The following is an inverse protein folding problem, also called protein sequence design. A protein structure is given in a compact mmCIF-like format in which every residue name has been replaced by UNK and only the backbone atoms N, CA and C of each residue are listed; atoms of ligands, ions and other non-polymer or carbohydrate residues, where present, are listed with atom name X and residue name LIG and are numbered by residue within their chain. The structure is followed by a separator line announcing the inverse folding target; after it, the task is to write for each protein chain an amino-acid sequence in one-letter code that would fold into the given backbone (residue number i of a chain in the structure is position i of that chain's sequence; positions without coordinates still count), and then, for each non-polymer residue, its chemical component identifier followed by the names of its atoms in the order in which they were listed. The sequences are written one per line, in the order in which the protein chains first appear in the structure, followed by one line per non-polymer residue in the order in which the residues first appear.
data_IF_532309092197
#
_entry.id   IF_532309092197
#
_cell.length_a   1.000
_cell.length_b   1.000
_cell.length_c   1.000
_cell.angle_alpha   90.00
_cell.angle_beta   90.00
_cell.angle_gamma   90.00
#
_symmetry.space_group_name_H-M   'P 1'
#
loop_
_entity.id
_entity.type
_entity.pdbx_description
1 polymer ?
#
# COMPACT_ATOMS: atom_id res chain seq x y z
N UNK A 1 -8.11 30.13 -3.65
CA UNK A 1 -7.16 29.10 -2.94
C UNK A 1 -6.81 29.60 -2.04
N UNK A 2 -6.64 29.03 -0.68
CA UNK A 2 -5.72 29.45 0.80
C UNK A 2 -4.20 29.02 -0.06
N UNK A 3 -3.48 30.14 -0.34
CA UNK A 3 -1.99 29.52 -0.19
C UNK A 3 -1.33 28.44 0.38
N UNK A 4 -0.66 27.81 0.05
CA UNK A 4 0.00 26.76 0.34
C UNK A 4 1.32 27.65 1.42
N UNK A 5 1.66 27.11 2.28
CA UNK A 5 2.23 27.74 3.25
C UNK A 5 3.96 27.71 2.42
N UNK A 6 4.71 28.44 2.23
CA UNK A 6 5.98 28.54 1.67
C UNK A 6 7.06 27.74 2.50
N UNK A 7 6.88 27.22 3.56
CA UNK A 7 7.57 27.14 4.50
C UNK A 7 7.33 25.52 5.21
N UNK A 8 7.31 24.69 4.48
CA UNK A 8 6.90 23.27 5.33
C UNK A 8 6.97 22.98 6.62
N UNK A 9 8.36 23.45 6.98
CA UNK A 9 9.08 23.17 8.15
C UNK A 9 8.67 23.95 9.45
N UNK A 10 8.03 25.30 9.00
CA UNK A 10 7.36 25.66 9.85
C UNK A 10 5.64 25.06 9.91
N UNK A 11 5.42 24.13 9.89
CA UNK A 11 4.14 23.47 9.55
C UNK A 11 4.14 22.43 10.82
N UNK A 12 3.01 22.47 11.71
CA UNK A 12 3.14 21.14 13.13
C UNK A 12 2.68 19.95 12.08
N UNK A 13 3.47 19.00 13.28
CA UNK A 13 3.80 17.39 12.31
C UNK A 13 1.94 17.11 11.98
N UNK A 14 1.89 16.57 11.36
CA UNK A 14 0.50 15.80 10.42
C UNK A 14 0.39 14.69 11.01
N UNK A 15 -1.26 14.52 11.40
CA UNK A 15 -1.71 13.47 12.60
C UNK A 15 -2.54 12.47 11.12
N UNK A 16 -2.35 11.47 11.85
CA UNK A 16 -3.83 10.74 11.09
C UNK A 16 -4.89 10.90 10.53
N UNK A 17 -5.47 11.93 11.36
CA UNK A 17 -7.01 12.36 10.71
C UNK A 17 -6.89 13.37 9.92
N UNK A 18 -5.44 14.27 9.95
CA UNK A 18 -5.36 15.73 8.54
C UNK A 18 -5.21 14.46 7.11
N UNK A 19 -4.80 13.70 7.12
CA UNK A 19 -4.79 12.33 5.83
C UNK A 19 -6.03 12.02 5.84
N UNK A 20 -6.77 11.97 6.54
CA UNK A 20 -7.98 11.11 6.29
C UNK A 20 -8.97 12.34 6.18
N UNK A 21 -8.82 13.55 6.25
CA UNK A 21 -9.32 14.97 6.04
C UNK A 21 -9.18 15.31 4.69
N UNK A 22 -7.62 15.61 4.23
CA UNK A 22 -6.96 15.33 3.03
C UNK A 22 -7.94 14.45 1.81
N UNK A 23 -7.85 12.86 2.33
CA UNK A 23 -8.92 12.21 1.62
C UNK A 23 -10.01 12.40 1.58
N UNK A 24 -11.08 13.05 1.77
CA UNK A 24 -12.29 12.80 2.07
C UNK A 24 -12.98 12.13 3.33
N UNK A 25 -12.25 11.51 4.18
CA UNK A 25 -12.56 10.38 4.86
C UNK A 25 -13.36 10.93 6.15
N UNK A 26 -13.15 12.07 6.32
CA UNK A 26 -13.09 12.81 7.88
C UNK A 26 -13.46 14.22 7.26
N UNK A 27 -14.39 14.80 8.15
CA UNK A 27 -14.33 16.24 8.27
C UNK A 27 -13.32 17.06 8.72
N UNK A 28 -13.13 18.05 8.30
CA UNK A 28 -12.57 19.05 8.78
C UNK A 28 -12.77 19.55 9.95
N UNK A 29 -12.13 19.97 11.53
CA UNK A 29 -12.57 21.08 12.18
C UNK A 29 -11.90 22.25 11.91
N UNK A 30 -11.17 22.22 11.27
CA UNK A 30 -10.52 23.79 10.74
C UNK A 30 -11.49 24.41 9.13
N UNK A 31 -11.51 25.55 9.57
CA UNK A 31 -12.47 26.24 8.35
C UNK A 31 -11.63 26.03 7.26
N UNK A 32 -11.80 25.84 5.94
CA UNK A 32 -10.87 25.73 4.86
C UNK A 32 -9.62 24.74 4.19
N UNK A 33 -9.79 24.13 5.22
CA UNK A 33 -8.60 22.62 5.40
C UNK A 33 -9.08 21.68 4.52
N UNK A 34 -10.61 21.34 4.66
CA UNK A 34 -11.40 20.37 3.48
C UNK A 34 -11.25 20.94 1.88
N UNK A 35 -10.49 19.68 1.03
CA UNK A 35 -11.10 19.90 -0.18
C UNK A 35 -12.46 19.91 -0.84
N UNK A 36 -13.08 20.51 -1.18
CA UNK A 36 -14.31 20.13 -1.98
C UNK A 36 -14.18 18.80 -3.13
N UNK A 37 -15.09 18.05 -2.86
CA UNK A 37 -15.10 16.85 -3.59
C UNK A 37 -15.20 17.70 -4.88
N UNK A 38 -14.70 16.58 -6.23
CA UNK A 38 -14.29 17.07 -7.41
C UNK A 38 -13.12 17.42 -7.40
N UNK A 39 -12.85 18.41 -6.83
CA UNK A 39 -10.85 18.63 -6.67
C UNK A 39 -9.75 17.99 -5.94
N UNK A 40 -9.78 16.92 -7.14
CA UNK A 40 -8.91 15.55 -6.87
C UNK A 40 -7.41 15.67 -7.25
N UNK A 41 -7.62 16.98 -8.45
CA UNK A 41 -5.63 17.25 -8.68
C UNK A 41 -5.33 18.39 -7.78
N UNK A 42 -5.84 18.83 -6.44
CA UNK A 42 -5.45 19.80 -5.74
C UNK A 42 -5.48 18.49 -4.69
N UNK A 43 -6.19 17.56 -4.62
CA UNK A 43 -6.10 16.50 -3.36
C UNK A 43 -5.12 15.97 -3.47
N UNK A 44 -4.98 15.26 -4.76
CA UNK A 44 -3.37 14.83 -4.98
C UNK A 44 -2.35 15.87 -5.03
N UNK A 45 -1.92 16.90 -5.37
CA UNK A 45 -1.16 17.54 -4.95
C UNK A 45 -0.55 18.30 -3.64
N UNK A 46 -1.73 17.91 -2.60
CA UNK A 46 -1.48 18.33 -1.14
C UNK A 46 -1.78 17.16 -0.65
N UNK A 47 -1.82 15.88 -1.15
CA UNK A 47 -1.26 14.55 -0.39
C UNK A 47 0.38 14.81 -0.44
N UNK A 48 0.70 14.74 -1.52
CA UNK A 48 2.15 14.89 -2.39
C UNK A 48 2.85 15.32 -1.13
N UNK A 49 2.62 16.76 -1.12
CA UNK A 49 3.17 17.82 0.03
C UNK A 49 3.03 17.40 1.59
N UNK A 50 2.01 16.76 1.85
CA UNK A 50 1.85 15.65 3.21
C UNK A 50 2.40 14.76 3.80
N UNK A 51 2.98 14.23 2.45
CA UNK A 51 3.69 12.80 2.19
C UNK A 51 5.28 13.32 2.26
N UNK A 52 5.72 14.44 1.76
CA UNK A 52 6.98 14.60 1.67
C UNK A 52 7.44 15.28 3.27
N UNK A 53 6.29 16.07 3.83
CA UNK A 53 6.62 16.59 5.30
C UNK A 53 6.33 15.49 6.74
N UNK A 54 5.82 14.78 6.33
CA UNK A 54 5.69 13.88 7.00
C UNK A 54 6.66 12.86 7.02
N UNK A 55 7.82 12.48 6.24
CA UNK A 55 8.78 12.48 5.96
C UNK A 55 10.12 12.67 6.49
N UNK A 56 9.38 14.37 7.42
CA UNK A 56 10.54 14.86 7.84
C UNK A 56 10.59 14.65 9.56
N UNK A 57 9.62 13.68 9.66
CA UNK A 57 9.27 13.23 10.80
C UNK A 57 10.23 12.45 11.63
N UNK A 58 10.54 11.92 12.65
CA UNK A 58 11.29 10.72 13.37
C UNK A 58 10.56 9.56 13.07
N UNK A 59 10.92 8.52 12.37
CA UNK A 59 10.52 7.18 11.90
C UNK A 59 9.54 6.17 12.79
N UNK A 60 9.99 6.93 13.70
CA UNK A 60 8.88 6.34 15.36
C UNK A 60 7.23 6.88 15.21
N UNK A 61 7.19 8.37 14.71
CA UNK A 61 6.14 9.18 14.70
C UNK A 61 5.75 9.14 13.20
N UNK A 62 6.19 8.93 12.45
CA UNK A 62 5.42 8.25 11.43
C UNK A 62 4.68 6.93 11.19
N UNK A 63 5.30 5.85 11.90
CA UNK A 63 4.93 4.54 12.28
C UNK A 63 3.66 4.77 13.19
N UNK A 64 3.76 6.09 14.05
CA UNK A 64 2.11 5.91 14.64
C UNK A 64 1.33 6.44 13.80
N UNK A 65 1.81 7.45 13.44
CA UNK A 65 0.62 8.00 12.36
C UNK A 65 0.00 7.43 11.27
N UNK A 66 1.00 6.03 10.74
CA UNK A 66 0.35 5.14 9.75
C UNK A 66 -0.50 3.78 10.58
N UNK A 67 -0.02 3.43 11.58
CA UNK A 67 -0.52 2.79 12.67
C UNK A 67 -1.96 3.21 12.91
N UNK A 68 -2.10 4.41 13.38
CA UNK A 68 -3.72 4.97 13.92
C UNK A 68 -4.34 5.61 11.96
N UNK A 69 -3.71 5.31 11.11
CA UNK A 69 -4.08 5.68 9.99
C UNK A 69 -4.65 4.34 9.69
N UNK A 70 -3.82 3.57 9.54
CA UNK A 70 -4.85 2.47 9.30
C UNK A 70 -5.98 1.50 9.30
N UNK A 71 -5.54 1.17 11.15
CA UNK A 71 -6.45 0.95 11.52
C UNK A 71 -7.67 1.85 11.58
N UNK A 72 -8.01 2.91 11.60
CA UNK A 72 -9.04 3.75 11.20
C UNK A 72 -9.40 4.09 9.83
N UNK A 73 -8.99 4.65 8.92
CA UNK A 73 -8.94 4.88 7.77
C UNK A 73 -8.92 4.06 6.53
N UNK A 74 -8.05 2.57 6.57
CA UNK A 74 -7.47 1.88 5.38
C UNK A 74 -8.48 1.31 5.16
N UNK A 75 -10.02 0.67 5.27
CA UNK A 75 -11.12 0.18 4.68
C UNK A 75 -11.93 1.03 3.46
N UNK A 76 -12.39 2.27 4.02
CA UNK A 76 -12.58 3.36 3.39
C UNK A 76 -11.38 3.70 2.28
N UNK A 77 -10.11 4.00 2.62
CA UNK A 77 -9.69 4.36 1.68
C UNK A 77 -9.30 3.40 0.46
N UNK A 78 -8.83 1.99 0.87
CA UNK A 78 -9.24 0.61 -0.53
C UNK A 78 -10.59 1.15 -1.07
N UNK A 79 -11.93 1.06 -0.16
CA UNK A 79 -13.26 1.29 -0.96
C UNK A 79 -12.79 2.69 -1.70
N UNK A 80 -12.55 3.75 -1.62
CA UNK A 80 -12.31 5.15 -2.59
C UNK A 80 -11.41 4.76 -3.62
N UNK A 81 -10.33 4.01 -3.34
CA UNK A 81 -9.57 3.32 -4.38
C UNK A 81 -9.98 2.67 -5.35
N UNK A 82 -10.87 1.63 -5.21
CA UNK A 82 -11.50 0.98 -5.76
C UNK A 82 -12.45 1.55 -6.46
N UNK A 83 -13.32 2.63 -6.03
CA UNK A 83 -14.62 3.39 -6.28
C UNK A 83 -14.36 4.83 -6.74
N UNK A 84 -13.19 4.96 -7.33
CA UNK A 84 -12.82 6.99 -7.70
C UNK A 84 -14.02 7.94 -8.14
N UNK A 85 -14.18 8.49 -7.95
CA UNK A 85 -15.02 10.03 -8.22
C UNK A 85 -14.27 10.24 -9.44
N UNK A 86 -15.49 10.26 -10.41
CA UNK A 86 -14.63 11.49 -11.53
C UNK A 86 -16.00 12.29 -11.61
N UNK A 87 -15.00 13.62 -11.90
CA UNK A 87 -16.21 14.74 -11.77
C UNK A 87 -16.56 14.42 -13.82
N UNK A 88 -18.01 14.28 -13.90
CA UNK A 88 -18.21 14.26 -15.19
C UNK A 88 -17.81 15.04 -16.60
N UNK A 89 -16.93 16.15 -16.07
CA UNK A 89 -16.65 17.42 -16.45
C UNK A 89 -14.74 17.33 -17.34
N UNK A 90 -14.30 16.31 -16.63
CA UNK A 90 -13.08 16.30 -16.94
C UNK A 90 -12.67 15.59 -18.07
N UNK A 91 -11.49 15.90 -18.82
CA UNK A 91 -10.51 15.41 -19.86
C UNK A 91 -10.30 14.22 -19.65
N UNK A 92 -10.65 13.24 -20.90
CA UNK A 92 -10.49 12.25 -20.99
C UNK A 92 -9.02 11.42 -20.39
N UNK A 93 -7.67 12.21 -20.58
CA UNK A 93 -6.72 11.98 -20.33
C UNK A 93 -6.46 12.02 -18.83
N UNK A 94 -6.74 13.06 -18.25
CA UNK A 94 -6.71 13.30 -17.07
C UNK A 94 -7.90 12.09 -16.32
N UNK A 95 -8.67 11.50 -16.62
CA UNK A 95 -9.61 10.39 -16.07
C UNK A 95 -8.81 9.33 -16.13
N UNK A 96 -7.45 8.92 -17.18
CA UNK A 96 -6.94 8.08 -17.40
C UNK A 96 -5.94 8.07 -16.26
N UNK A 97 -4.91 8.53 -16.37
CA UNK A 97 -4.02 9.36 -15.76
C UNK A 97 -4.16 9.21 -13.92
N UNK A 98 -5.83 9.56 -13.29
CA UNK A 98 -6.15 9.64 -12.34
C UNK A 98 -6.70 8.14 -11.64
N UNK A 99 -6.39 7.38 -12.85
CA UNK A 99 -6.67 5.40 -12.63
C UNK A 99 -5.82 5.10 -11.44
N UNK A 100 -4.59 5.67 -12.01
CA UNK A 100 -3.28 5.41 -10.72
C UNK A 100 -2.71 6.11 -10.43
N UNK A 101 -2.62 7.42 -10.24
CA UNK A 101 -1.79 8.70 -9.99
C UNK A 101 -3.00 9.41 -9.34
N UNK A 102 -3.53 9.23 -8.09
CA UNK A 102 -4.63 9.62 -7.26
C UNK A 102 -3.90 9.85 -5.92
N UNK A 103 -4.62 10.62 -5.23
CA UNK A 103 -4.43 10.54 -3.21
C UNK A 103 -4.50 9.58 -2.70
N UNK A 104 -5.20 8.48 -3.07
CA UNK A 104 -5.65 7.33 -2.50
C UNK A 104 -4.43 6.16 -2.33
N UNK A 105 -4.13 6.30 -3.71
CA UNK A 105 -3.06 5.33 -4.14
C UNK A 105 -1.60 5.67 -3.86
N UNK A 106 -1.31 7.02 -3.66
CA UNK A 106 -0.50 7.90 -3.13
C UNK A 106 -0.33 7.25 -1.19
N UNK A 107 -1.52 7.11 -0.99
CA UNK A 107 -1.80 6.62 0.84
C UNK A 107 -1.39 5.35 0.92
N UNK A 108 -1.99 5.05 -0.16
CA UNK A 108 -1.69 2.95 -0.06
C UNK A 108 -0.28 2.74 -0.65
N UNK A 109 0.28 3.42 -0.96
CA UNK A 109 1.82 3.55 -1.13
C UNK A 109 2.49 3.59 -0.13
N UNK A 110 2.23 4.77 0.80
CA UNK A 110 2.88 5.02 2.18
C UNK A 110 2.53 4.40 2.85
N UNK A 111 1.60 3.24 3.17
CA UNK A 111 0.72 2.44 4.29
C UNK A 111 1.38 0.65 4.48
N UNK A 112 1.64 0.61 3.24
CA UNK A 112 1.57 -0.50 2.91
C UNK A 112 2.76 -1.82 3.49
N UNK A 113 3.57 -1.08 4.15
CA UNK A 113 4.99 -1.62 4.96
C UNK A 113 4.04 -2.02 6.51
N UNK A 114 2.84 -1.23 6.88
CA UNK A 114 2.30 -1.61 8.41
C UNK A 114 2.01 -3.10 8.42
N UNK A 115 1.57 -3.62 9.72
CA UNK A 115 0.92 -4.89 10.22
C UNK A 115 -0.07 -4.63 10.14
N UNK A 116 -0.59 -3.44 9.80
CA UNK A 116 -2.15 -3.18 9.92
C UNK A 116 -2.53 -3.43 8.13
N UNK A 117 -2.08 -3.09 7.34
CA UNK A 117 -2.06 -3.08 6.41
C UNK A 117 -2.24 -4.67 5.33
N UNK A 118 -1.09 -5.64 6.13
CA UNK A 118 -1.01 -6.67 6.05
C UNK A 118 -2.50 -7.46 6.70
N UNK A 119 -2.64 -7.29 8.07
CA UNK A 119 -3.92 -7.57 8.74
C UNK A 119 -4.92 -7.53 7.97
N UNK A 120 -5.22 -6.23 7.74
CA UNK A 120 -6.59 -5.85 6.46
C UNK A 120 -6.58 -7.43 5.56
N UNK A 121 -6.22 -7.01 4.06
CA UNK A 121 -5.76 -7.87 3.11
C UNK A 121 -5.93 -9.38 3.56
N UNK A 122 -5.57 -9.91 4.70
CA UNK A 122 -5.64 -11.45 5.15
C UNK A 122 -7.03 -11.10 5.94
N UNK A 123 -7.64 -10.40 6.56
CA UNK A 123 -8.45 -10.54 6.82
C UNK A 123 -9.65 -11.09 6.29
N UNK A 124 -10.63 -12.07 7.04
CA UNK A 124 -12.01 -12.24 6.75
C UNK A 124 -12.92 -12.21 7.27
N UNK A 125 -13.04 -10.23 7.85
CA UNK A 125 -14.03 -9.55 8.11
C UNK A 125 -14.69 -8.94 6.89
N UNK A 126 -16.08 -8.81 6.85
CA UNK A 126 -16.77 -8.17 6.08
C UNK A 126 -15.91 -7.27 5.72
N UNK A 127 -15.68 -5.94 6.36
CA UNK A 127 -15.36 -5.11 6.22
C UNK A 127 -13.91 -4.51 5.46
N UNK A 128 -13.02 -6.06 5.57
CA UNK A 128 -12.14 -6.33 4.76
C UNK A 128 -12.47 -6.74 2.97
N UNK A 129 -13.83 -6.94 2.90
CA UNK A 129 -13.83 -7.49 1.72
C UNK A 129 -13.48 -6.87 0.64
N UNK A 130 -13.57 -5.51 0.22
CA UNK A 130 -13.68 -4.95 -0.93
C UNK A 130 -11.43 -4.75 -0.93
N UNK A 131 -10.92 -5.14 -0.09
CA UNK A 131 -9.30 -5.47 0.31
C UNK A 131 -9.29 -6.94 -1.29
N UNK A 132 -10.09 -7.69 -1.01
CA UNK A 132 -9.85 -9.15 -2.04
C UNK A 132 -10.41 -8.77 -3.02
N UNK A 133 -10.77 -8.03 -3.91
CA UNK A 133 -11.34 -7.66 -5.21
C UNK A 133 -10.09 -6.53 -5.90
N UNK A 134 -9.66 -5.45 -5.08
CA UNK A 134 -8.69 -4.53 -5.10
C UNK A 134 -7.44 -5.32 -5.79
N UNK A 135 -6.75 -6.07 -5.97
CA UNK A 135 -5.30 -6.53 -6.85
C UNK A 135 -6.09 -6.51 -7.89
N UNK A 136 -7.28 -7.20 -8.75
CA UNK A 136 -7.98 -7.64 -10.01
C UNK A 136 -8.22 -5.84 -10.44
N UNK A 137 -8.85 -4.95 -9.80
CA UNK A 137 -9.20 -3.53 -10.09
C UNK A 137 -8.00 -2.63 -10.23
N UNK A 138 -6.83 -2.80 -9.60
CA UNK A 138 -5.92 -2.53 -9.95
C UNK A 138 -5.07 -3.21 -11.13
N UNK A 139 -4.99 -4.17 -11.58
CA UNK A 139 -4.83 -5.10 -12.58
C UNK A 139 -5.18 -4.49 -13.84
N UNK A 140 -6.10 -4.09 -13.76
CA UNK A 140 -6.85 -3.94 -15.20
C UNK A 140 -7.29 -2.69 -15.27
N UNK A 141 -6.87 -1.62 -14.86
CA UNK A 141 -6.57 0.06 -14.88
C UNK A 141 -5.23 -0.06 -15.31
N UNK A 142 -4.02 -0.81 -14.60
CA UNK A 142 -2.85 -0.88 -14.96
C UNK A 142 -3.07 -1.09 -16.62
N UNK A 143 -3.59 -2.37 -16.61
CA UNK A 143 -3.30 -2.66 -18.46
C UNK A 143 -4.17 -1.32 -19.30
N UNK A 144 -5.18 -1.51 -19.05
CA UNK A 144 -6.20 0.21 -19.69
C UNK A 144 -4.99 1.07 -19.74
N UNK A 145 -3.85 1.50 -19.17
CA UNK A 145 -3.06 2.63 -18.97
C UNK A 145 -1.67 2.14 -20.00
N UNK A 146 -1.48 0.89 -19.71
CA UNK A 146 0.18 0.63 -20.21
C UNK A 146 0.14 0.49 -21.28
N UNK A 147 -0.74 0.79 -22.48
CA UNK A 147 0.05 0.94 -23.59
C UNK A 147 0.72 2.64 -23.99
N UNK A 148 -0.02 3.26 -23.15
CA UNK A 148 0.21 4.91 -22.96
C UNK A 148 2.02 5.12 -22.12
N UNK A 149 1.40 4.62 -20.86
CA UNK A 149 2.87 4.43 -20.10
C UNK A 149 3.72 3.88 -20.99
N UNK A 150 3.86 2.79 -22.01
CA UNK A 150 5.10 2.25 -22.42
C UNK A 150 5.11 3.40 -23.97
N UNK A 151 4.29 3.98 -24.09
CA UNK A 151 4.70 5.10 -25.20
C UNK A 151 5.68 6.23 -24.61
N UNK A 152 4.85 6.80 -23.64
CA UNK A 152 5.77 7.89 -23.08
C UNK A 152 7.13 7.88 -21.93
N UNK A 153 7.13 6.52 -21.82
CA UNK A 153 8.60 5.91 -21.00
C UNK A 153 9.74 5.71 -22.38
N UNK A 154 9.04 5.14 -23.62
CA UNK A 154 9.75 4.89 -24.46
C UNK A 154 10.28 5.97 -25.59
N UNK A 155 9.78 7.05 -25.52
CA UNK A 155 9.89 8.43 -25.67
C UNK A 155 10.91 9.24 -25.01
N UNK A 156 12.05 9.19 -25.19
CA UNK A 156 12.97 10.34 -24.67
C UNK A 156 12.60 11.76 -26.00
N UNK A 157 11.35 12.44 -24.59
CA UNK A 157 11.06 13.55 -25.53
C UNK A 157 12.12 14.92 -25.19
N UNK A 158 12.84 15.77 -25.82
CA UNK A 158 13.87 16.34 -25.25
C UNK A 158 13.47 17.60 -24.31
N UNK A 159 11.86 18.44 -25.17
CA UNK A 159 11.69 19.12 -24.04
C UNK A 159 10.51 18.81 -22.90
N UNK A 160 10.37 17.39 -22.38
CA UNK A 160 9.83 17.26 -21.13
C UNK A 160 10.51 15.95 -20.44
N UNK A 161 11.09 15.89 -20.19
CA UNK A 161 12.29 14.96 -19.27
C UNK A 161 11.37 14.29 -18.04
N UNK A 162 10.37 15.23 -17.23
CA UNK A 162 9.45 15.17 -16.44
C UNK A 162 8.43 14.56 -16.67
N UNK A 163 8.29 14.10 -17.82
CA UNK A 163 6.65 13.52 -18.07
C UNK A 163 7.10 12.04 -18.47
N UNK A 164 8.62 11.77 -18.69
CA UNK A 164 8.88 10.52 -18.87
C UNK A 164 9.01 9.81 -17.05
N UNK A 165 9.63 10.38 -16.57
CA UNK A 165 10.14 9.96 -15.13
C UNK A 165 8.45 9.99 -14.25
N UNK A 166 7.97 10.99 -14.47
CA UNK A 166 6.33 10.51 -14.19
C UNK A 166 5.80 9.38 -14.13
N UNK A 167 5.64 9.05 -15.48
CA UNK A 167 5.37 8.03 -16.34
C UNK A 167 5.89 6.62 -15.51
N UNK A 168 7.40 6.09 -15.26
CA UNK A 168 7.83 5.79 -14.61
C UNK A 168 7.26 5.50 -13.74
N UNK A 169 7.58 6.45 -12.39
CA UNK A 169 7.07 6.46 -11.11
C UNK A 169 5.87 6.09 -11.24
N UNK A 170 4.56 6.42 -11.79
CA UNK A 170 2.98 5.99 -11.67
C UNK A 170 3.07 4.51 -12.52
N UNK A 171 3.55 3.71 -12.68
CA UNK A 171 3.81 2.45 -13.14
C UNK A 171 4.47 1.77 -12.02
N UNK A 172 5.39 2.26 -11.65
CA UNK A 172 6.38 1.64 -10.75
C UNK A 172 5.45 1.54 -9.38
N UNK A 173 5.22 2.87 -8.69
CA UNK A 173 4.37 2.51 -7.38
C UNK A 173 2.84 1.84 -7.48
N UNK A 174 2.32 1.65 -9.12
CA UNK A 174 1.32 0.98 -8.97
C UNK A 174 1.83 -0.40 -8.95
N UNK A 175 2.69 -0.99 -9.93
CA UNK A 175 2.80 -2.65 -9.61
C UNK A 175 3.27 -2.99 -8.22
N UNK A 176 3.91 -2.11 -7.72
CA UNK A 176 4.64 -1.87 -6.81
C UNK A 176 3.38 -2.53 -5.60
N UNK A 177 2.58 -1.85 -5.35
CA UNK A 177 1.19 -2.03 -4.51
C UNK A 177 0.41 -3.34 -5.18
N UNK A 178 0.76 -3.70 -6.20
CA UNK A 178 -0.18 -4.79 -6.91
C UNK A 178 0.70 -6.42 -6.36
N UNK A 179 2.07 -6.15 -6.52
CA UNK A 179 2.56 -6.94 -5.86
C UNK A 179 3.17 -7.29 -4.68
N UNK A 180 2.69 -6.39 -3.61
CA UNK A 180 2.12 -6.31 -2.14
C UNK A 180 0.99 -7.27 -1.86
N UNK A 181 -0.22 -6.49 -2.13
CA UNK A 181 -1.12 -7.17 -2.41
C UNK A 181 -1.73 -8.65 -2.67
N UNK A 182 -0.97 -9.26 -3.51
CA UNK A 182 -0.85 -10.63 -4.46
C UNK A 182 0.30 -11.28 -3.79
N UNK A 183 0.96 -10.44 -2.94
CA UNK A 183 2.09 -11.82 -1.83
C UNK A 183 1.19 -11.74 -0.29
N UNK A 184 0.42 -10.68 -0.27
CA UNK A 184 -0.66 -10.27 1.03
C UNK A 184 -1.66 -11.48 1.34
N UNK A 185 -2.27 -12.08 -0.15
CA UNK A 185 -3.17 -12.64 -0.59
C UNK A 185 -3.30 -14.10 0.25
N UNK A 186 -3.66 -14.72 0.98
CA UNK A 186 -3.54 -16.48 0.43
C UNK A 186 -3.85 -17.25 -0.26
N UNK A 187 -4.93 -16.51 -1.40
CA UNK A 187 -5.19 -17.06 -2.47
C UNK A 187 -3.96 -17.50 -3.70
N UNK A 188 -4.33 -18.15 -4.31
CA UNK A 188 -2.91 -17.81 -5.67
C UNK A 188 -3.57 -16.66 -6.58
N UNK A 189 -2.58 -16.20 -7.24
CA UNK A 189 -2.49 -15.04 -7.92
C UNK A 189 -3.29 -15.48 -9.31
N UNK A 190 -3.61 -16.67 -9.42
CA UNK A 190 -4.54 -17.33 -10.27
C UNK A 190 -6.02 -16.94 -10.50
N UNK A 191 -6.10 -17.24 -8.43
CA UNK A 191 -7.35 -17.15 -8.25
C UNK A 191 -7.90 -15.42 -8.27
N UNK A 192 -7.13 -14.80 -8.09
CA UNK A 192 -6.81 -12.85 -7.84
C UNK A 192 -6.99 -12.90 -9.28
N UNK A 193 -6.18 -13.03 -9.75
CA UNK A 193 -5.88 -12.68 -11.69
C UNK A 193 -6.96 -13.36 -12.43
N UNK A 194 -7.67 -13.20 -13.40
CA UNK A 194 -8.31 -14.07 -14.76
C UNK A 194 -6.95 -14.10 -15.58
N UNK A 195 -6.84 -15.45 -15.63
CA UNK A 195 -5.70 -15.65 -17.05
C UNK A 195 -5.26 -14.88 -18.06
N UNK A 196 -6.53 -14.55 -18.90
CA UNK A 196 -5.96 -13.39 -19.63
C UNK A 196 -5.41 -11.86 -18.77
N UNK A 197 -5.76 -11.48 -18.01
CA UNK A 197 -4.90 -10.19 -17.27
C UNK A 197 -3.67 -11.08 -16.87
N UNK A 198 -3.13 -11.92 -16.48
CA UNK A 198 -2.04 -12.08 -15.98
C UNK A 198 -1.63 -12.60 -17.62
N UNK A 199 -1.46 -13.14 -18.72
CA UNK A 199 -0.96 -13.17 -20.30
C UNK A 199 -0.02 -11.74 -20.37
N UNK A 200 -1.53 -10.49 -20.47
CA UNK A 200 -1.45 -9.11 -20.81
C UNK A 200 -0.07 -8.32 -19.84
N UNK A 201 -0.16 -8.49 -18.34
CA UNK A 201 0.63 -8.02 -17.44
C UNK A 201 1.81 -8.99 -17.85
N UNK A 202 1.63 -10.04 -18.15
CA UNK A 202 3.18 -10.52 -18.27
C UNK A 202 4.03 -10.38 -19.46
N UNK A 203 3.34 -9.67 -20.25
CA UNK A 203 3.68 -9.31 -21.74
C UNK A 203 4.54 -7.37 -21.68
N UNK A 204 3.99 -6.42 -20.77
CA UNK A 204 4.37 -5.40 -20.68
C UNK A 204 5.63 -5.83 -19.73
N UNK A 205 5.26 -6.54 -18.34
CA UNK A 205 6.52 -6.40 -17.35
C UNK A 205 7.73 -7.44 -17.86
N UNK A 206 7.73 -7.88 -18.71
CA UNK A 206 8.74 -9.11 -19.28
C UNK A 206 9.54 -7.69 -19.69
N UNK A 207 8.80 -6.73 -20.93
CA UNK A 207 9.27 -6.01 -21.84
C UNK A 207 10.23 -4.78 -20.82
N UNK A 208 9.35 -4.02 -19.69
CA UNK A 208 9.69 -3.77 -18.46
C UNK A 208 11.39 -4.20 -17.88
N UNK A 209 11.05 -5.68 -17.65
CA UNK A 209 12.37 -5.83 -16.66
C UNK A 209 13.42 -5.72 -17.58
N UNK A 210 13.46 -5.93 -18.97
CA UNK A 210 14.35 -6.03 -19.81
C UNK A 210 14.71 -4.57 -20.37
N UNK A 211 14.06 -3.39 -20.68
CA UNK A 211 14.31 -2.43 -20.89
C UNK A 211 15.03 -1.27 -19.98
N UNK A 212 14.32 -1.75 -18.42
CA UNK A 212 14.86 -0.75 -17.69
C UNK A 212 15.79 -1.67 -16.38
N UNK A 213 16.55 -2.75 -17.07
CA UNK A 213 17.57 -3.11 -16.33
C UNK A 213 18.21 -2.29 -15.21
N UNK A 214 18.14 -2.76 -13.89
CA UNK A 214 19.06 -1.81 -13.14
C UNK A 214 18.45 -0.65 -12.08
N UNK A 215 16.94 -0.52 -12.65
CA UNK A 215 16.74 0.38 -12.29
C UNK A 215 14.93 0.35 -11.03
N UNK A 216 14.33 1.22 -10.46
CA UNK A 216 13.14 0.62 -9.79
C UNK A 216 12.23 0.12 -10.85
N UNK A 217 11.78 0.54 -11.96
CA UNK A 217 11.13 -0.11 -12.38
C UNK A 217 10.82 -1.33 -13.00
N UNK A 218 12.19 -1.52 -13.53
CA UNK A 218 12.79 -2.92 -14.09
C UNK A 218 12.74 -4.00 -12.87
N UNK A 219 13.02 -3.46 -11.65
CA UNK A 219 13.04 -4.65 -10.00
C UNK A 219 11.69 -4.83 -9.58
N UNK A 220 10.96 -3.88 -9.63
CA UNK A 220 9.37 -4.20 -9.42
C UNK A 220 8.58 -5.04 -10.45
N UNK A 221 8.80 -4.57 -12.41
CA UNK A 221 8.21 -5.42 -12.96
C UNK A 221 9.03 -7.15 -13.21
N UNK A 222 10.19 -6.97 -12.63
CA UNK A 222 10.56 -8.28 -12.56
C UNK A 222 10.26 -8.97 -11.63
N UNK A 223 10.23 -9.08 -10.17
CA UNK A 223 9.58 -9.31 -9.23
C UNK A 223 8.28 -9.87 -9.18
N UNK A 224 7.46 -9.02 -9.62
CA UNK A 224 6.17 -9.06 -10.31
C UNK A 224 5.48 -10.03 -11.12
N UNK A 225 6.48 -10.11 -12.47
CA UNK A 225 6.74 -11.46 -13.58
C UNK A 225 6.57 -12.60 -12.87
N UNK A 226 7.73 -12.87 -12.21
CA UNK A 226 8.13 -13.86 -11.64
C UNK A 226 7.15 -14.47 -10.47
N UNK A 227 6.97 -13.56 -9.87
CA UNK A 227 5.40 -13.64 -8.63
C UNK A 227 4.28 -14.65 -9.60
N UNK A 228 3.69 -14.30 -10.98
CA UNK A 228 2.47 -14.31 -11.56
C UNK A 228 3.31 -15.01 -12.49
N UNK A 229 4.01 -15.47 -13.04
CA UNK A 229 4.23 -16.45 -13.97
C UNK A 229 5.18 -17.73 -13.34
N UNK A 230 5.92 -17.79 -12.40
CA UNK A 230 6.13 -18.92 -11.59
C UNK A 230 5.24 -19.80 -11.15
N UNK A 231 4.70 -20.70 -12.00
CA UNK A 231 4.34 -21.96 -10.95
C UNK A 231 5.16 -22.46 -10.30
N UNK A 232 4.73 -21.76 -9.08
CA UNK A 232 5.47 -22.04 -7.95
C UNK A 232 4.53 -23.70 -7.42
N UNK A 233 4.50 -25.23 -7.66
CA UNK A 233 3.70 -25.93 -7.44
C UNK A 233 3.59 -25.54 -6.15
N UNK A 234 2.03 -25.64 -6.09
CA UNK A 234 1.29 -26.17 -4.69
C UNK A 234 2.07 -26.97 -5.00
N UNK A 235 2.71 -27.76 -3.08
CA UNK A 235 3.37 -28.93 -2.83
C UNK A 235 1.73 -29.67 -3.22
N UNK A 236 1.92 -30.09 -4.58
CA UNK A 236 0.81 -31.47 -4.88
C UNK A 236 0.94 -32.25 -3.54
N UNK A 237 -0.37 -32.87 -3.24
CA UNK A 237 -0.39 -33.84 -2.11
C UNK A 237 0.42 -35.23 -2.54
N UNK A 238 1.52 -35.29 -3.17
CA UNK A 238 2.19 -36.61 -3.68
C UNK A 238 2.54 -37.19 -2.54
N UNK A 239 2.81 -38.30 -2.64
CA UNK A 239 3.06 -39.52 -1.30
C UNK A 239 4.49 -39.19 -1.25
N UNK A 240 4.94 -38.42 -0.08
CA UNK A 240 6.08 -38.07 0.10
C UNK A 240 7.32 -38.67 0.10
N UNK A 241 8.44 -38.12 -0.64
CA UNK A 241 9.86 -37.90 -0.39
C UNK A 241 9.85 -37.47 0.99
N UNK A 242 11.47 -37.83 2.00
CA UNK A 242 11.16 -37.40 2.97
C UNK A 242 12.18 -36.01 3.30
N UNK A 243 11.01 -35.00 3.40
CA UNK A 243 10.58 -33.96 3.12
C UNK A 243 11.92 -33.28 4.22
N UNK A 244 12.36 -32.22 3.40
CA UNK A 244 12.92 -31.22 3.91
C UNK A 244 11.83 -30.42 4.87
N UNK A 245 12.11 -30.59 6.03
CA UNK A 245 10.99 -29.48 6.86
C UNK A 245 10.97 -28.20 6.02
N UNK A 246 9.29 -28.01 5.47
CA UNK A 246 9.53 -26.74 4.64
C UNK A 246 10.03 -25.76 5.88
N UNK A 247 10.52 -24.78 5.06
CA UNK A 247 11.80 -23.46 5.92
C UNK A 247 10.37 -23.29 6.29
N UNK A 248 10.34 -23.06 7.87
CA UNK A 248 8.90 -22.52 8.25
C UNK A 248 9.25 -20.89 8.41
N UNK A 249 8.52 -19.96 7.82
CA UNK A 249 8.64 -18.05 7.78
C UNK A 249 9.43 -17.80 9.13
N UNK A 250 9.96 -17.04 9.21
CA UNK A 250 11.19 -17.07 10.44
C UNK A 250 9.91 -16.85 11.51
N UNK A 251 9.68 -17.32 12.77
CA UNK A 251 8.98 -17.07 13.56
C UNK A 251 9.01 -15.66 14.14
N UNK A 252 8.62 -14.49 14.02
CA UNK A 252 9.17 -13.65 14.83
C UNK A 252 9.04 -13.64 16.16
N UNK A 253 10.51 -13.47 17.13
CA UNK A 253 9.53 -13.49 18.33
C UNK A 253 8.56 -13.04 19.32
N UNK A 254 8.73 -13.20 20.71
CA UNK A 254 7.69 -12.12 21.05
C UNK A 254 8.18 -11.33 21.20
N UNK A 255 7.22 -10.03 21.26
CA UNK A 255 7.61 -8.99 20.75
C UNK A 255 8.06 -7.69 22.23
N UNK A 256 8.07 -8.46 23.19
CA UNK A 256 8.67 -8.36 24.24
C UNK A 256 10.32 -8.13 23.73
N UNK A 257 11.64 -7.15 24.06
CA UNK A 257 12.65 -7.45 22.86
C UNK A 257 13.71 -8.06 24.13
N UNK A 258 13.09 -8.13 25.26
CA UNK A 258 14.35 -9.16 26.32
C UNK A 258 13.69 -10.54 26.00
N UNK A 259 12.29 -10.96 25.10
CA UNK A 259 11.86 -12.16 25.23
C UNK A 259 12.65 -13.46 23.72
N UNK A 260 13.21 -14.09 24.22
CA UNK A 260 13.32 -15.17 22.94
C UNK A 260 12.14 -15.97 22.37
N UNK A 261 11.67 -16.09 22.78
CA UNK A 261 10.39 -16.91 23.02
C UNK A 261 10.03 -16.80 21.39
N UNK A 262 9.80 -18.53 20.48
CA UNK A 262 8.95 -18.03 19.00
C UNK A 262 7.75 -18.94 18.73
N UNK A 263 7.83 -19.48 20.18
CA UNK A 263 6.45 -20.67 19.68
C UNK A 263 5.24 -20.03 20.54
N UNK A 264 4.14 -21.15 20.00
CA UNK A 264 2.66 -20.78 21.07
C UNK A 264 2.33 -18.97 20.88
N UNK A 265 3.27 -18.19 20.18
CA UNK A 265 2.55 -16.96 20.67
C UNK A 265 1.11 -16.41 20.51
N UNK A 266 0.40 -15.70 21.69
CA UNK A 266 -0.81 -14.97 21.31
C UNK A 266 -0.46 -13.73 21.07
N UNK A 267 -1.51 -13.40 19.81
CA UNK A 267 -1.74 -11.64 19.48
C UNK A 267 -2.32 -10.77 20.14
N UNK A 268 -2.37 -9.55 20.40
CA UNK A 268 -2.50 -8.77 21.32
C UNK A 268 -3.57 -8.76 21.18
N UNK A 269 -4.91 -8.57 21.71
CA UNK A 269 -6.33 -8.85 21.71
C UNK A 269 -6.46 -7.54 21.11
N UNK A 270 -6.28 -6.52 21.49
CA UNK A 270 -6.83 -5.31 20.69
C UNK A 270 -6.37 -4.83 19.32
N UNK A 271 -5.27 -5.15 18.72
CA UNK A 271 -4.55 -4.73 17.66
C UNK A 271 -4.18 -5.42 16.44
N UNK A 272 -3.83 -7.21 17.33
CA UNK A 272 -3.31 -8.18 16.59
C UNK A 272 -2.01 -7.99 15.91
N UNK A 273 -1.44 -6.90 15.76
CA UNK A 273 -0.29 -6.80 14.82
C UNK A 273 0.93 -7.05 15.32
N UNK A 274 0.95 -7.29 16.85
CA UNK A 274 2.07 -8.10 17.74
C UNK A 274 1.37 -8.94 18.14
N UNK A 275 2.82 -9.78 18.54
CA UNK A 275 2.32 -11.30 19.71
C UNK A 275 3.73 -11.49 20.72
N UNK A 276 2.51 -11.93 21.72
CA UNK A 276 3.63 -11.94 22.99
C UNK A 276 3.73 -13.91 23.29
N UNK A 277 4.03 -14.49 23.74
CA UNK A 277 4.83 -15.80 24.84
C UNK A 277 3.49 -15.82 25.93
N UNK A 278 2.92 -14.92 26.47
CA UNK A 278 1.87 -14.52 27.66
C UNK A 278 1.20 -13.07 27.46
N UNK A 279 0.66 -12.94 28.36
CA UNK A 279 -0.14 -11.92 28.24
C UNK A 279 0.50 -10.63 29.51
N UNK A 280 1.67 -11.38 30.47
CA UNK A 280 2.39 -10.72 31.27
C UNK A 280 3.41 -10.38 30.11
N UNK A 281 3.82 -10.63 29.48
CA UNK A 281 4.50 -9.82 28.49
C UNK A 281 4.24 -8.79 27.35
N UNK A 282 2.95 -9.02 27.18
CA UNK A 282 2.25 -7.91 26.90
C UNK A 282 1.82 -6.83 27.51
N UNK A 283 1.87 -6.81 29.25
CA UNK A 283 1.95 -6.63 30.04
C UNK A 283 3.03 -5.27 30.36
N UNK A 284 4.05 -6.13 30.66
CA UNK A 284 5.50 -5.43 30.18
C UNK A 284 5.89 -4.73 29.39
N UNK A 285 5.64 -4.73 27.74
CA UNK A 285 5.53 -4.27 26.71
C UNK A 285 5.32 -3.16 26.38
N UNK A 286 3.47 -3.11 27.51
CA UNK A 286 2.79 -2.03 27.72
C UNK A 286 3.31 -0.86 28.32
N UNK A 287 4.20 -1.34 29.50
CA UNK A 287 4.46 -0.45 30.59
C UNK A 287 6.15 0.16 30.02
N UNK A 288 6.78 -0.77 29.26
CA UNK A 288 8.08 -0.54 28.71
C UNK A 288 8.75 0.66 28.43
N UNK A 289 9.42 1.58 29.19
CA UNK A 289 10.22 2.71 29.13
C UNK A 289 10.79 2.31 27.59
N UNK A 290 9.86 3.45 26.70
CA UNK A 290 10.31 3.79 25.16
C UNK A 290 9.47 2.05 24.54
N UNK A 291 8.78 1.26 24.94
CA UNK A 291 7.70 0.11 24.31
C UNK A 291 6.70 1.39 23.30
N UNK A 292 6.91 0.76 21.74
CA UNK A 292 6.85 1.47 20.96
C UNK A 292 5.32 0.92 21.01
N UNK A 293 4.73 -0.24 21.44
CA UNK A 293 3.24 -1.04 21.08
C UNK A 293 2.41 0.21 21.20
N UNK A 294 2.41 0.62 22.74
CA UNK A 294 1.12 1.72 23.29
C UNK A 294 0.78 2.48 22.15
N UNK A 295 1.81 2.95 21.70
CA UNK A 295 1.81 4.06 20.85
C UNK A 295 0.49 3.73 19.78
N UNK A 296 1.28 2.43 19.04
CA UNK A 296 1.01 1.55 17.44
C UNK A 296 -0.23 1.02 17.76
N UNK A 297 -0.89 0.55 19.30
CA UNK A 297 -2.05 0.13 19.41
C UNK A 297 -2.92 0.25 19.14
N UNK A 298 -4.16 0.61 18.21
CA UNK A 298 -5.33 0.47 17.72
C UNK A 298 -6.10 -0.41 17.41
N UNK A 299 -7.79 -0.25 18.00
CA UNK A 299 -8.11 -1.46 17.50
C UNK A 299 -8.82 -0.96 16.11
N UNK A 300 -9.32 -2.41 15.50
CA UNK A 300 -9.36 -1.99 14.24
C UNK A 300 -10.97 -3.03 13.85
N UNK A 301 -11.65 -2.52 13.21
CA UNK A 301 -13.29 -3.23 12.33
C UNK A 301 -13.25 -4.54 11.52
N UNK A 302 -11.61 -4.99 11.51
CA UNK A 302 -10.87 -5.95 10.66
C UNK A 302 -10.23 -6.82 10.80
#
# INVERSE_FOLDING_TARGET
MAALPHNLQTTPAFTASDFAVLLGLRESAAPGAQIPEGNEYARTSRMDLYLRRNRQDSGEQQSVIWAKFCAQYLPATVERCINLPFPADWDPNAVEDFLLDNAWMNMLVAVQHTPYFNRYFRSSSPVADPGKRFPQVLAERFLTLAPRLEHEISRSSPGHPGRQERSKFVAAKSLLILGTLLRLSRLEPRVLLPRQLVARLSSFLRRWKTRHHGVFLGAISGRLHFFITARIPRPSPAPDPPSEPPVKPMRKPCSLPSCPVRDNLQTCGRCRTVRYCCIDHQRAHWEHPGGEHKLKCHETLY
#
